data_IF_817255515343
#
_entry.id   IF_817255515343
#
_cell.length_a   1.000
_cell.length_b   1.000
_cell.length_c   1.000
_cell.angle_alpha   90.00
_cell.angle_beta   90.00
_cell.angle_gamma   90.00
#
_symmetry.space_group_name_H-M   'P 1'
#
loop_
_entity.id
_entity.type
_entity.pdbx_description
1 polymer ?
#
# COMPACT_ATOMS: atom_id res chain seq x y z
N UNK A 1 -21.75 -3.00 17.50
CA UNK A 1 -21.18 -3.56 16.31
C UNK A 1 -19.69 -3.35 15.77
N UNK A 2 -19.05 -4.49 15.85
CA UNK A 2 -17.99 -4.16 15.48
C UNK A 2 -17.11 -3.58 14.16
N UNK A 3 -16.23 -2.94 14.79
CA UNK A 3 -15.11 -2.28 13.73
C UNK A 3 -14.42 -2.58 13.12
N UNK A 4 -14.29 -2.57 11.46
CA UNK A 4 -12.78 -3.45 10.99
C UNK A 4 -11.99 -2.35 10.59
N UNK A 5 -10.93 -2.55 11.39
CA UNK A 5 -9.63 -1.78 11.45
C UNK A 5 -8.87 -2.08 10.81
N UNK A 6 -7.98 -1.58 9.93
CA UNK A 6 -6.61 -2.01 9.83
C UNK A 6 -5.54 -2.79 10.87
N UNK A 7 -5.76 -2.30 11.42
CA UNK A 7 -4.89 -2.86 12.88
C UNK A 7 -5.37 -4.28 13.25
N UNK A 8 -6.30 -4.20 13.29
CA UNK A 8 -7.45 -5.81 14.07
C UNK A 8 -7.16 -6.68 12.64
N UNK A 9 -7.48 -6.53 11.33
CA UNK A 9 -7.00 -7.15 10.09
C UNK A 9 -5.51 -7.94 10.28
N UNK A 10 -4.56 -7.09 10.65
CA UNK A 10 -3.17 -7.07 10.35
C UNK A 10 -3.00 -7.95 11.66
N UNK A 11 -3.50 -7.84 13.15
CA UNK A 11 -3.11 -8.52 14.41
C UNK A 11 -3.56 -9.88 14.09
N UNK A 12 -5.11 -10.27 13.61
CA UNK A 12 -5.45 -11.29 12.97
C UNK A 12 -4.64 -12.08 12.11
N UNK A 13 -4.18 -11.72 10.99
CA UNK A 13 -3.20 -12.11 10.08
C UNK A 13 -2.26 -12.76 10.86
N UNK A 14 -1.74 -11.75 12.01
CA UNK A 14 -0.09 -12.28 12.28
C UNK A 14 -0.17 -13.72 13.34
N UNK A 15 -1.29 -13.12 14.67
CA UNK A 15 -1.42 -14.39 15.25
C UNK A 15 -1.61 -15.94 14.92
N UNK A 16 -2.21 -15.53 13.11
CA UNK A 16 -2.12 -17.29 12.38
C UNK A 16 -0.69 -17.88 11.94
N UNK A 17 0.28 -16.81 11.87
CA UNK A 17 1.70 -17.12 11.61
C UNK A 17 1.97 -18.79 11.99
N UNK A 18 1.93 -19.71 11.00
CA UNK A 18 2.80 -20.89 11.51
C UNK A 18 1.40 -22.07 11.29
N UNK A 19 0.63 -21.54 10.99
CA UNK A 19 -0.45 -22.48 11.06
C UNK A 19 -0.21 -23.39 9.63
N UNK A 20 -0.77 -24.47 9.38
CA UNK A 20 -0.78 -25.75 8.41
C UNK A 20 -2.04 -26.07 8.13
N UNK A 21 -2.11 -26.25 6.57
CA UNK A 21 -3.09 -27.24 6.47
C UNK A 21 -2.98 -28.66 6.67
N UNK A 22 -4.19 -29.54 6.45
CA UNK A 22 -4.40 -30.88 7.07
C UNK A 22 -4.02 -32.38 6.57
N UNK A 23 -3.71 -31.06 5.21
CA UNK A 23 -3.55 -31.63 3.62
C UNK A 23 -4.83 -31.63 2.68
N UNK A 24 -4.20 -31.51 1.37
CA UNK A 24 -5.51 -31.36 0.23
C UNK A 24 -6.24 -29.97 0.20
N UNK A 25 -5.51 -28.41 0.98
CA UNK A 25 -5.81 -27.90 1.56
C UNK A 25 -7.36 -27.65 2.38
N UNK A 26 -6.79 -28.74 3.21
CA UNK A 26 -8.14 -28.41 4.48
C UNK A 26 -7.33 -27.64 5.56
N UNK A 27 -8.41 -26.14 5.34
CA UNK A 27 -7.81 -25.04 6.64
C UNK A 27 -9.37 -24.90 7.22
N UNK A 28 -9.40 -24.43 8.40
CA UNK A 28 -10.34 -24.02 9.09
C UNK A 28 -10.61 -22.26 8.51
N UNK A 29 -9.88 -21.94 8.34
CA UNK A 29 -10.47 -20.65 7.46
C UNK A 29 -11.62 -20.99 6.22
N UNK A 30 -11.32 -22.07 5.12
CA UNK A 30 -12.39 -22.57 4.24
C UNK A 30 -13.74 -23.13 5.37
N UNK A 31 -13.59 -23.74 6.40
CA UNK A 31 -14.41 -24.19 7.00
C UNK A 31 -15.00 -23.48 7.84
N UNK A 32 -14.74 -22.21 8.27
CA UNK A 32 -15.31 -21.39 8.86
C UNK A 32 -16.21 -20.12 8.03
N UNK A 33 -15.43 -20.31 6.40
CA UNK A 33 -16.19 -19.47 5.66
C UNK A 33 -17.19 -19.80 5.12
N UNK A 34 -17.32 -21.49 4.69
CA UNK A 34 -18.59 -22.66 4.37
C UNK A 34 -19.72 -22.33 5.46
N UNK A 35 -19.19 -22.31 6.43
CA UNK A 35 -20.40 -22.40 7.71
C UNK A 35 -21.33 -21.30 7.59
N UNK A 36 -20.90 -20.25 6.84
CA UNK A 36 -21.72 -19.11 7.08
C UNK A 36 -21.95 -18.81 5.23
N UNK A 37 -21.66 -19.52 4.26
CA UNK A 37 -22.17 -19.45 2.95
C UNK A 37 -21.49 -18.03 2.59
N UNK A 38 -20.44 -18.20 2.59
CA UNK A 38 -19.32 -16.66 3.02
C UNK A 38 -19.48 -16.37 1.18
N UNK A 39 -18.86 -17.77 0.17
CA UNK A 39 -19.41 -17.37 -1.20
C UNK A 39 -20.39 -17.79 -1.30
N UNK A 40 -20.88 -17.35 -2.45
CA UNK A 40 -22.15 -17.90 -3.10
C UNK A 40 -21.93 -19.52 -4.34
N UNK A 41 -21.47 -19.72 -3.88
CA UNK A 41 -21.19 -21.50 -4.77
C UNK A 41 -21.83 -22.52 -4.07
N UNK A 42 -22.19 -23.39 -4.37
CA UNK A 42 -23.10 -24.52 -3.93
C UNK A 42 -21.67 -25.28 -3.46
N UNK A 43 -21.71 -25.34 -2.33
CA UNK A 43 -20.42 -25.94 -1.37
C UNK A 43 -18.65 -25.84 -1.97
N UNK A 44 -18.08 -24.57 -1.56
CA UNK A 44 -16.82 -24.66 -1.45
C UNK A 44 -16.25 -25.49 -1.20
N UNK A 45 -15.57 -26.61 -1.94
CA UNK A 45 -14.65 -27.09 -1.96
C UNK A 45 -13.56 -27.34 -0.55
N UNK A 46 -13.58 -27.84 0.51
CA UNK A 46 -12.86 -27.68 1.43
C UNK A 46 -11.05 -28.07 0.79
N UNK A 47 -11.31 -27.95 -0.58
CA UNK A 47 -9.90 -28.05 -1.60
C UNK A 47 -8.95 -27.60 -1.92
N UNK A 48 -9.84 -26.06 -2.13
CA UNK A 48 -9.24 -25.11 -3.22
C UNK A 48 -7.81 -24.60 -2.18
N UNK A 49 -7.29 -23.33 -2.84
CA UNK A 49 -6.08 -23.04 -3.02
C UNK A 49 -6.31 -21.62 -1.80
N UNK A 50 -5.78 -21.87 -0.73
CA UNK A 50 -6.29 -20.82 0.29
C UNK A 50 -6.24 -19.68 0.64
N UNK A 51 -4.96 -19.20 -0.45
CA UNK A 51 -4.20 -17.76 0.09
C UNK A 51 -5.33 -16.41 0.10
N UNK A 52 -6.43 -16.53 -0.75
CA UNK A 52 -7.72 -15.84 -0.40
C UNK A 52 -8.69 -15.75 0.43
N UNK A 53 -8.89 -17.06 0.59
CA UNK A 53 -9.45 -17.21 1.79
C UNK A 53 -9.01 -17.06 2.74
N UNK A 54 -7.89 -17.01 2.92
CA UNK A 54 -7.45 -16.90 4.27
C UNK A 54 -7.50 -15.07 4.57
N UNK A 55 -7.37 -14.28 3.56
CA UNK A 55 -7.53 -12.87 3.81
C UNK A 55 -8.65 -12.48 4.06
N UNK A 56 -10.11 -13.43 3.26
CA UNK A 56 -11.10 -13.00 3.41
C UNK A 56 -11.23 -13.42 5.36
N UNK A 57 -10.89 -14.46 4.97
CA UNK A 57 -11.10 -14.67 6.48
C UNK A 57 -10.65 -13.90 8.08
N UNK A 58 -9.46 -13.23 7.61
CA UNK A 58 -8.74 -12.22 8.33
C UNK A 58 -10.42 -11.05 8.76
N UNK A 59 -10.98 -10.84 7.53
CA UNK A 59 -11.52 -9.76 7.41
C UNK A 59 -12.69 -9.80 8.07
N UNK A 60 -12.81 -10.91 7.67
CA UNK A 60 -14.41 -11.67 8.20
C UNK A 60 -14.23 -11.82 9.86
N UNK A 61 -13.16 -11.98 10.37
CA UNK A 61 -12.94 -12.32 11.76
C UNK A 61 -12.94 -10.78 12.51
N UNK A 62 -12.52 -9.98 11.72
CA UNK A 62 -12.19 -8.29 12.28
C UNK A 62 -13.57 -7.72 12.38
N UNK A 63 -14.56 -8.32 11.59
CA UNK A 63 -15.77 -7.74 11.38
C UNK A 63 -16.69 -7.69 12.48
N UNK A 64 -16.02 -8.85 13.25
CA UNK A 64 -16.92 -9.87 14.44
C UNK A 64 -17.95 -10.89 13.93
N UNK A 65 -16.87 -11.60 12.93
CA UNK A 65 -17.96 -12.86 12.18
C UNK A 65 -19.01 -12.15 11.11
N UNK A 66 -19.22 -10.62 10.99
CA UNK A 66 -20.61 -10.20 10.16
C UNK A 66 -20.29 -10.37 8.71
N UNK A 67 -20.95 -11.62 8.15
CA UNK A 67 -20.41 -11.69 6.89
C UNK A 67 -20.38 -10.92 5.93
N UNK A 68 -21.69 -10.18 6.00
CA UNK A 68 -22.08 -9.04 5.00
C UNK A 68 -21.07 -7.60 5.22
N UNK A 69 -20.31 -7.25 5.97
CA UNK A 69 -19.93 -6.47 6.52
C UNK A 69 -18.33 -6.88 6.17
N UNK A 70 -18.10 -7.80 6.22
CA UNK A 70 -17.03 -8.38 5.31
C UNK A 70 -17.00 -8.28 4.04
N UNK A 71 -17.66 -8.54 3.41
CA UNK A 71 -17.92 -8.79 2.12
C UNK A 71 -17.95 -7.24 1.40
N UNK A 72 -18.63 -6.28 2.18
CA UNK A 72 -18.88 -5.02 1.47
C UNK A 72 -17.48 -4.48 1.83
N UNK A 73 -16.39 -4.73 2.97
CA UNK A 73 -15.18 -4.39 3.44
C UNK A 73 -14.03 -4.49 1.87
N UNK A 74 -14.39 -6.17 1.53
CA UNK A 74 -13.88 -6.58 0.42
C UNK A 74 -14.11 -6.41 -0.79
N UNK A 75 -15.37 -5.43 -1.06
CA UNK A 75 -15.58 -4.93 -2.13
C UNK A 75 -16.43 -6.45 -2.72
N UNK A 76 -16.57 -7.45 -2.35
CA UNK A 76 -17.09 -8.48 -3.13
C UNK A 76 -18.90 -9.11 -3.17
N UNK A 77 -19.35 -9.26 -4.39
CA UNK A 77 -20.54 -9.08 -4.76
C UNK A 77 -21.46 -10.09 -3.88
N UNK A 78 -22.55 -9.82 -3.77
CA UNK A 78 -23.34 -10.88 -2.60
C UNK A 78 -24.30 -11.77 -3.45
N UNK A 79 -23.95 -11.95 -4.87
CA UNK A 79 -24.52 -12.83 -5.78
C UNK A 79 -23.30 -13.14 -6.58
N UNK A 80 -23.64 -14.57 -7.12
CA UNK A 80 -23.14 -14.72 -8.10
C UNK A 80 -21.70 -14.55 -8.76
N UNK A 81 -20.97 -15.39 -8.12
CA UNK A 81 -19.49 -15.83 -8.59
C UNK A 81 -18.39 -15.03 -7.60
N UNK A 82 -19.02 -14.46 -6.07
CA UNK A 82 -18.36 -14.15 -4.80
C UNK A 82 -17.44 -15.48 -5.17
N UNK A 83 -15.96 -15.50 -5.33
CA UNK A 83 -14.84 -16.25 -5.48
C UNK A 83 -13.88 -16.18 -4.82
N UNK A 84 -13.48 -16.93 -3.48
CA UNK A 84 -12.13 -17.36 -3.05
C UNK A 84 -11.24 -17.37 -4.54
N UNK A 85 -10.54 -16.42 -4.96
CA UNK A 85 -9.26 -16.30 -5.67
C UNK A 85 -8.66 -15.53 -6.06
N UNK A 86 -7.56 -15.03 -6.41
CA UNK A 86 -7.12 -13.86 -6.16
C UNK A 86 -7.16 -12.52 -7.46
N UNK A 87 -7.28 -13.77 -8.52
CA UNK A 87 -8.18 -12.78 -9.90
C UNK A 87 -9.23 -12.12 -9.91
N UNK A 88 -10.09 -12.63 -9.15
CA UNK A 88 -11.49 -11.99 -8.84
C UNK A 88 -11.17 -10.81 -7.70
N UNK A 89 -10.90 -11.17 -6.59
CA UNK A 89 -10.76 -10.22 -5.52
C UNK A 89 -10.07 -9.00 -5.88
N UNK A 90 -9.10 -9.35 -7.20
CA UNK A 90 -8.26 -8.34 -7.52
C UNK A 90 -9.30 -7.73 -8.27
N UNK A 91 -10.13 -7.64 -9.17
CA UNK A 91 -11.39 -7.33 -10.39
C UNK A 91 -12.06 -6.46 -9.01
N UNK A 92 -12.35 -6.96 -8.05
CA UNK A 92 -13.45 -6.16 -7.41
C UNK A 92 -13.03 -5.04 -6.78
N UNK A 93 -11.77 -4.92 -6.20
CA UNK A 93 -10.91 -3.38 -5.85
C UNK A 93 -10.83 -3.14 -7.15
N UNK A 94 -10.65 -3.44 -7.96
CA UNK A 94 -10.35 -2.67 -9.52
C UNK A 94 -11.84 -2.00 -9.76
N UNK A 95 -12.99 -2.81 -9.87
CA UNK A 95 -14.22 -2.37 -9.89
C UNK A 95 -14.35 -1.77 -8.93
N UNK A 96 -14.49 -1.06 -8.43
CA UNK A 96 -14.95 -0.27 -7.02
C UNK A 96 -13.89 0.87 -7.03
N UNK A 97 -12.54 1.10 -7.97
CA UNK A 97 -11.64 2.06 -7.59
C UNK A 97 -11.22 2.10 -6.19
N UNK A 98 -10.46 0.75 -5.48
CA UNK A 98 -10.34 0.84 -4.54
C UNK A 98 -9.18 -0.34 -4.36
N UNK A 99 -8.01 0.26 -5.79
CA UNK A 99 -6.72 -0.33 -6.10
C UNK A 99 -6.08 0.46 -6.33
N UNK A 100 -4.57 0.14 -5.53
CA UNK A 100 -3.74 1.10 -5.43
C UNK A 100 -2.28 0.34 -6.04
N UNK A 101 -1.37 0.92 -6.60
CA UNK A 101 0.28 0.70 -6.87
C UNK A 101 1.14 0.84 -5.71
N UNK A 102 0.56 1.61 -4.23
CA UNK A 102 1.13 1.76 -3.34
C UNK A 102 0.51 1.07 -2.94
N UNK A 103 1.51 0.43 -1.73
CA UNK A 103 1.46 -0.28 -0.74
C UNK A 103 0.83 0.30 0.81
N UNK A 104 0.24 -0.13 0.74
CA UNK A 104 -0.67 0.75 2.56
C UNK A 104 -0.68 -0.55 3.68
N UNK A 105 -0.78 -0.40 5.41
CA UNK A 105 -0.67 -1.46 5.75
C UNK A 105 -1.97 -2.10 6.20
N UNK A 106 -2.41 -3.07 6.27
CA UNK A 106 -3.72 -3.48 6.12
C UNK A 106 -4.51 -4.18 4.72
N UNK A 107 -4.00 -3.46 3.43
CA UNK A 107 -4.30 -3.58 2.53
C UNK A 107 -3.98 -5.22 1.53
N UNK A 108 -4.79 -6.03 1.03
CA UNK A 108 -4.17 -7.01 0.14
C UNK A 108 -3.32 -6.86 -0.78
N UNK A 109 -2.41 -7.60 -0.83
CA UNK A 109 -1.45 -7.10 -1.72
C UNK A 109 -1.69 -8.53 -2.81
N UNK A 110 -1.40 -8.05 -4.06
CA UNK A 110 -1.36 -9.38 -4.85
C UNK A 110 -0.41 -9.60 -6.22
N UNK A 111 -0.05 -10.85 -6.31
CA UNK A 111 1.06 -11.83 -6.97
C UNK A 111 0.52 -12.06 -8.56
N UNK A 112 1.44 -11.99 -9.30
CA UNK A 112 0.93 -12.47 -10.45
C UNK A 112 1.75 -11.69 -11.98
N UNK A 113 0.57 -11.96 -12.44
CA UNK A 113 0.61 -11.02 -13.93
C UNK A 113 -1.18 -9.94 -13.29
N UNK A 114 -1.32 -8.93 -14.25
CA UNK A 114 -2.27 -8.53 -14.04
C UNK A 114 -3.70 -9.13 -14.98
N UNK A 115 -4.69 -9.19 -14.43
CA UNK A 115 -5.96 -10.14 -14.73
C UNK A 115 -5.38 -11.78 -14.39
N UNK A 116 -4.47 -11.66 -14.01
CA UNK A 116 -3.73 -13.27 -13.86
C UNK A 116 -3.85 -13.45 -12.57
N UNK A 117 -3.66 -12.85 -11.27
CA UNK A 117 -3.58 -12.77 -10.17
C UNK A 117 -3.27 -14.57 -9.55
N UNK A 118 -2.24 -15.15 -9.21
CA UNK A 118 -1.99 -16.20 -8.99
C UNK A 118 -1.87 -16.43 -7.06
N UNK A 119 -1.34 -15.25 -6.37
CA UNK A 119 -1.04 -15.10 -4.76
C UNK A 119 -1.62 -14.30 -4.48
N UNK A 120 -1.97 -13.87 -3.04
CA UNK A 120 -2.15 -12.67 -2.18
C UNK A 120 -1.88 -13.15 -1.18
N UNK A 121 -1.95 -11.54 -0.05
CA UNK A 121 -2.17 -11.80 1.29
C UNK A 121 -1.97 -10.56 2.10
N UNK A 122 -2.24 -10.42 3.03
CA UNK A 122 -2.17 -9.05 4.10
C UNK A 122 -0.78 -8.42 4.13
N UNK A 123 -0.58 -7.31 3.65
CA UNK A 123 0.42 -6.43 4.02
C UNK A 123 -0.02 -5.70 5.90
N UNK A 124 0.91 -6.17 6.04
CA UNK A 124 1.55 -5.76 7.65
C UNK A 124 2.52 -4.92 8.27
N UNK A 125 3.58 -4.62 7.44
CA UNK A 125 4.29 -3.63 7.13
C UNK A 125 4.76 -2.94 6.33
N UNK A 126 4.99 -1.27 6.12
CA UNK A 126 5.54 -0.80 4.90
C UNK A 126 6.81 -0.24 5.32
N UNK A 127 8.10 -0.65 4.84
CA UNK A 127 9.52 0.24 5.08
C UNK A 127 9.64 1.22 3.64
N UNK A 128 10.77 1.54 3.80
CA UNK A 128 11.18 2.49 2.64
C UNK A 128 11.50 1.71 1.63
N UNK A 129 12.01 0.87 1.34
CA UNK A 129 12.05 -0.02 0.56
C UNK A 129 11.08 -1.44 0.10
N UNK A 130 11.05 -2.15 1.55
CA UNK A 130 10.61 -3.35 1.42
C UNK A 130 8.64 -3.39 1.87
N UNK A 131 7.65 -4.33 1.26
CA UNK A 131 6.43 -3.94 1.94
C UNK A 131 6.62 -6.06 3.08
N UNK A 132 6.49 -5.66 3.92
CA UNK A 132 6.36 -6.85 4.64
C UNK A 132 4.53 -7.73 4.97
N UNK A 133 4.35 -8.77 4.44
CA UNK A 133 3.06 -9.97 4.27
C UNK A 133 3.08 -10.83 5.20
N UNK A 134 1.58 -10.97 5.32
CA UNK A 134 1.36 -12.66 6.00
C UNK A 134 0.49 -13.11 4.79
N UNK A 135 1.02 -14.22 4.39
CA UNK A 135 0.44 -15.03 3.19
C UNK A 135 -0.25 -16.29 3.84
N UNK A 136 -1.65 -16.63 3.45
CA UNK A 136 -2.27 -17.80 3.62
C UNK A 136 -1.29 -18.91 2.20
N UNK A 137 -1.69 -20.23 2.90
CA UNK A 137 -1.02 -21.23 1.55
C UNK A 137 0.37 -20.98 0.67
N UNK A 138 1.33 -20.41 1.44
CA UNK A 138 2.66 -20.22 1.15
C UNK A 138 3.61 -21.34 1.47
N UNK A 139 4.04 -22.54 0.72
CA UNK A 139 3.95 -23.76 0.87
C UNK A 139 3.34 -24.43 1.97
N UNK A 140 2.18 -24.39 1.74
CA UNK A 140 0.67 -25.47 2.78
C UNK A 140 0.90 -24.67 4.24
N UNK A 141 1.10 -23.06 4.76
CA UNK A 141 0.97 -22.53 5.65
C UNK A 141 0.99 -21.11 5.49
N UNK A 142 0.37 -20.33 6.77
CA UNK A 142 0.52 -19.00 6.99
C UNK A 142 2.13 -18.54 7.11
N UNK A 143 2.50 -18.26 6.38
CA UNK A 143 3.92 -17.61 6.92
C UNK A 143 3.85 -15.86 6.29
N UNK A 144 5.02 -14.88 7.01
CA UNK A 144 5.54 -13.76 7.29
C UNK A 144 6.37 -14.07 6.29
N UNK A 145 6.18 -12.96 5.03
CA UNK A 145 7.06 -13.00 3.70
C UNK A 145 7.73 -11.39 4.14
N UNK A 146 8.32 -10.94 3.00
CA UNK A 146 9.02 -9.99 2.62
C UNK A 146 9.62 -9.40 1.81
N UNK A 147 9.35 -8.71 0.98
CA UNK A 147 9.62 -8.49 -0.72
C UNK A 147 10.00 -6.76 -0.64
N UNK A 148 10.66 -6.93 -2.04
CA UNK A 148 10.89 -5.26 -2.62
C UNK A 148 9.85 -4.67 -3.09
N UNK A 149 9.64 -3.74 -2.56
CA UNK A 149 8.72 -2.54 -3.47
C UNK A 149 8.45 -2.44 -4.67
N UNK A 150 9.23 -3.03 -5.46
CA UNK A 150 9.97 -2.60 -7.00
C UNK A 150 9.77 -4.15 -7.21
N UNK A 151 9.35 -5.06 -6.67
CA UNK A 151 8.87 -6.50 -7.16
C UNK A 151 8.61 -6.32 -8.13
N UNK A 152 9.03 -7.01 -9.61
CA UNK A 152 8.22 -7.46 -10.58
C UNK A 152 6.76 -8.67 -10.27
N UNK A 153 6.78 -9.31 -9.29
CA UNK A 153 5.81 -9.99 -9.32
C UNK A 153 4.58 -10.03 -8.37
N UNK A 154 4.58 -8.29 -8.08
CA UNK A 154 3.52 -7.66 -7.52
C UNK A 154 3.08 -6.81 -8.27
N UNK A 155 1.33 -7.33 -8.52
CA UNK A 155 0.35 -6.47 -9.67
C UNK A 155 -0.22 -5.29 -8.80
N UNK A 156 -0.05 -5.01 -7.90
CA UNK A 156 -0.39 -4.16 -7.39
C UNK A 156 -1.62 -4.45 -5.98
N UNK A 157 -2.16 -3.69 -5.06
CA UNK A 157 -2.93 -3.79 -3.62
C UNK A 157 -4.21 -3.11 -4.31
N UNK A 158 -5.09 -3.81 -3.11
CA UNK A 158 -6.75 -3.91 -2.87
C UNK A 158 -6.45 -2.90 -1.61
N UNK A 159 -7.67 -1.80 -1.18
CA UNK A 159 -7.57 -0.92 -0.39
C UNK A 159 -9.21 -1.76 0.29
N UNK A 160 -8.96 -2.43 1.31
CA UNK A 160 -9.57 -2.82 1.78
C UNK A 160 -10.67 -1.68 2.74
N UNK A 161 -11.87 -1.76 2.56
CA UNK A 161 -12.90 -0.68 3.05
C UNK A 161 -12.60 -0.93 4.31
N UNK A 162 -12.03 0.04 5.68
CA UNK A 162 -11.83 0.05 6.62
C UNK A 162 -13.24 1.27 7.13
N UNK A 163 -13.81 0.79 8.46
CA UNK A 163 -14.63 2.09 8.87
C UNK A 163 -14.58 3.17 9.54
N UNK A 164 -13.32 3.60 9.73
CA UNK A 164 -12.79 5.16 10.38
C UNK A 164 -11.71 5.54 9.47
N UNK A 165 -11.63 5.18 7.96
CA UNK A 165 -10.75 5.51 7.14
C UNK A 165 -11.41 6.51 5.86
N UNK A 166 -11.41 7.47 5.93
CA UNK A 166 -11.89 8.34 4.59
C UNK A 166 -11.47 7.12 3.67
N UNK A 167 -12.20 7.20 2.87
CA UNK A 167 -12.35 6.28 1.62
C UNK A 167 -11.94 7.37 0.38
N UNK A 168 -10.83 6.14 0.19
CA UNK A 168 -10.03 6.79 -1.56
C UNK A 168 -10.83 7.86 -2.49
N UNK A 169 -11.13 8.78 -2.41
CA UNK A 169 -12.09 9.14 -2.97
C UNK A 169 -11.67 8.98 -4.50
N UNK A 170 -12.85 8.44 -5.14
CA UNK A 170 -12.75 7.92 -6.24
C UNK A 170 -12.18 9.03 -7.39
N UNK A 171 -10.92 8.02 -8.18
CA UNK A 171 -10.38 9.05 -9.29
C UNK A 171 -11.64 8.99 -9.86
N UNK A 172 -11.44 10.49 -10.28
CA UNK A 172 -12.14 10.31 -11.56
C UNK A 172 -11.81 9.89 -12.65
N UNK A 173 -12.73 8.68 -13.38
CA UNK A 173 -13.21 8.26 -14.44
C UNK A 173 -12.47 8.88 -15.61
N UNK A 174 -11.37 8.88 -16.50
CA UNK A 174 -11.09 9.52 -17.47
C UNK A 174 -12.35 10.35 -18.55
N UNK A 175 -12.74 11.06 -18.31
CA UNK A 175 -13.66 11.83 -18.94
C UNK A 175 -12.87 12.51 -20.19
N UNK A 176 -13.59 12.50 -21.20
CA UNK A 176 -13.18 12.79 -22.78
C UNK A 176 -12.16 13.97 -22.63
N UNK A 177 -11.18 14.04 -22.96
CA UNK A 177 -9.91 15.20 -22.69
C UNK A 177 -10.42 16.53 -23.22
N UNK A 178 -10.86 17.43 -22.05
CA UNK A 178 -11.46 18.67 -22.12
C UNK A 178 -9.44 19.25 -22.56
N UNK A 179 -9.36 20.17 -23.87
CA UNK A 179 -8.59 20.85 -23.45
C UNK A 179 -7.32 21.26 -22.76
N UNK A 180 -6.15 21.05 -22.94
CA UNK A 180 -5.36 21.23 -21.65
C UNK A 180 -4.97 22.96 -20.95
N UNK A 181 -6.08 22.65 -19.81
CA UNK A 181 -5.78 24.04 -18.85
C UNK A 181 -4.45 23.77 -18.44
N UNK A 182 -4.11 25.03 -18.02
CA UNK A 182 -2.48 25.10 -17.52
C UNK A 182 -2.50 24.26 -16.51
N UNK A 183 -1.44 23.51 -16.45
CA UNK A 183 -0.95 22.71 -15.29
C UNK A 183 -0.61 23.59 -14.26
N UNK A 184 -1.32 23.43 -13.07
CA UNK A 184 -0.58 23.91 -11.54
C UNK A 184 0.86 23.98 -11.67
N UNK A 185 1.30 25.34 -11.97
CA UNK A 185 2.80 25.25 -11.79
C UNK A 185 3.60 24.73 -10.28
N UNK A 186 4.31 23.85 -9.95
CA UNK A 186 5.02 23.10 -8.99
C UNK A 186 5.08 23.85 -8.07
N UNK A 187 4.82 23.76 -6.66
CA UNK A 187 4.82 24.76 -5.64
C UNK A 187 6.44 24.31 -5.05
N UNK A 188 7.61 24.76 -6.20
CA UNK A 188 8.84 24.87 -6.13
C UNK A 188 9.32 25.97 -6.96
N UNK A 189 10.56 26.34 -6.49
CA UNK A 189 11.56 27.06 -7.43
C UNK A 189 13.17 26.51 -7.21
N UNK A 190 13.40 26.71 -8.25
CA UNK A 190 14.59 26.74 -8.98
C UNK A 190 15.50 27.37 -8.15
N UNK A 191 16.68 26.92 -7.14
CA UNK A 191 18.03 27.84 -6.89
C UNK A 191 19.23 27.14 -6.96
N UNK A 192 20.17 27.70 -7.46
CA UNK A 192 21.76 27.65 -8.05
C UNK A 192 22.64 27.52 -6.76
N UNK A 193 23.16 26.36 -5.72
CA UNK A 193 24.28 26.74 -4.98
C UNK A 193 25.10 27.63 -5.52
N UNK A 194 25.82 28.31 -4.85
CA UNK A 194 26.99 29.61 -4.79
C UNK A 194 27.76 29.37 -3.39
N UNK A 195 28.56 28.19 -2.90
CA UNK A 195 29.04 29.08 -1.22
C UNK A 195 30.42 29.34 -1.79
N UNK A 196 31.11 30.17 -0.77
CA UNK A 196 32.10 31.23 -0.88
C UNK A 196 33.57 30.66 -1.24
N UNK A 197 33.50 29.07 -1.08
CA UNK A 197 34.88 28.29 -0.66
C UNK A 197 34.76 26.94 -1.39
N UNK A 198 33.52 27.38 -2.80
CA UNK A 198 33.15 25.94 -3.59
C UNK A 198 32.99 24.70 -3.34
N UNK A 199 32.89 24.26 -1.78
CA UNK A 199 32.47 23.27 -1.50
C UNK A 199 30.61 23.04 -1.07
N UNK A 200 30.37 21.78 -1.27
CA UNK A 200 28.79 21.45 -1.39
C UNK A 200 28.50 21.95 -0.37
N UNK A 201 26.95 21.68 -0.47
CA UNK A 201 26.10 22.43 0.21
C UNK A 201 25.13 21.15 1.00
N UNK A 202 25.51 20.91 2.49
CA UNK A 202 24.92 20.21 3.07
C UNK A 202 23.24 19.91 3.17
N UNK A 203 22.76 18.54 3.09
CA UNK A 203 21.38 19.02 3.30
C UNK A 203 21.36 17.87 4.20
N UNK A 204 20.63 18.78 5.76
CA UNK A 204 20.32 18.30 6.66
C UNK A 204 19.18 17.90 7.06
N UNK A 205 18.86 16.62 8.05
CA UNK A 205 17.50 16.33 8.58
C UNK A 205 16.37 17.51 9.34
N UNK A 206 17.13 18.39 10.04
CA UNK A 206 16.56 19.46 10.56
C UNK A 206 17.33 20.73 10.27
N UNK A 207 16.52 22.01 10.43
CA UNK A 207 16.86 23.19 9.84
C UNK A 207 17.41 23.68 11.07
N UNK A 208 18.69 22.98 11.67
CA UNK A 208 19.78 23.15 12.23
C UNK A 208 21.17 23.36 12.07
N UNK A 209 21.94 23.60 12.20
CA UNK A 209 23.64 23.35 12.21
C UNK A 209 24.00 21.94 12.94
N UNK A 210 23.39 21.66 14.07
CA UNK A 210 23.37 20.33 14.88
C UNK A 210 22.86 19.73 14.48
N UNK A 211 21.78 19.53 13.23
CA UNK A 211 21.32 18.26 12.67
C UNK A 211 22.14 17.42 12.12
N UNK A 212 21.91 16.06 12.05
CA UNK A 212 22.33 15.29 11.07
C UNK A 212 22.40 15.60 9.87
N UNK A 213 23.70 15.41 9.04
CA UNK A 213 23.75 15.52 7.41
C UNK A 213 22.95 14.30 6.86
N UNK A 214 22.42 14.34 5.74
CA UNK A 214 21.49 13.41 5.05
C UNK A 214 21.80 13.41 3.38
N UNK A 215 22.64 14.21 3.29
CA UNK A 215 23.21 14.84 1.90
C UNK A 215 23.73 15.98 1.40
N UNK A 216 24.23 15.85 0.34
CA UNK A 216 24.80 17.30 0.22
C UNK A 216 24.27 17.92 -1.30
N UNK A 217 24.55 18.85 -1.95
CA UNK A 217 23.94 19.30 -3.07
C UNK A 217 25.43 20.07 -3.59
N UNK A 218 26.57 19.87 -4.56
CA UNK A 218 27.43 20.13 -5.40
C UNK A 218 27.22 21.81 -5.85
N UNK A 219 28.56 22.45 -5.34
CA UNK A 219 28.60 23.82 -5.77
C UNK A 219 28.56 24.00 -7.20
N UNK A 220 27.51 24.98 -7.41
CA UNK A 220 27.36 25.88 -8.73
C UNK A 220 26.13 24.31 -9.40
N UNK A 221 25.57 23.59 -8.69
CA UNK A 221 24.50 22.87 -9.19
C UNK A 221 22.90 23.42 -8.83
N UNK A 222 22.03 23.18 -9.56
CA UNK A 222 20.59 23.67 -8.65
C UNK A 222 19.96 22.59 -8.40
N UNK A 223 18.80 23.08 -7.77
CA UNK A 223 18.13 22.20 -6.46
C UNK A 223 16.54 23.11 -6.71
N UNK A 224 15.57 21.67 -5.93
CA UNK A 224 14.26 22.36 -6.14
C UNK A 224 14.32 23.13 -4.29
N UNK A 225 13.65 23.99 -4.10
CA UNK A 225 13.21 25.65 -3.01
C UNK A 225 12.17 24.91 -3.01
N UNK A 226 11.25 24.69 -1.98
CA UNK A 226 9.80 24.62 -1.35
C UNK A 226 9.35 25.67 -0.72
N UNK A 227 10.46 26.16 0.36
CA UNK A 227 10.09 27.24 1.59
C UNK A 227 11.64 27.95 2.38
N UNK A 228 11.54 28.91 2.23
CA UNK A 228 12.28 29.67 2.93
C UNK A 228 11.98 30.25 3.99
N UNK A 229 13.12 30.07 5.53
CA UNK A 229 12.06 30.40 6.67
C UNK A 229 13.37 30.04 7.64
N UNK A 230 13.36 31.57 8.56
CA UNK A 230 14.17 31.63 9.24
C UNK A 230 16.13 30.80 8.99
N UNK A 231 16.31 31.55 7.79
CA UNK A 231 17.40 31.00 7.00
C UNK A 231 18.08 29.72 6.57
N UNK A 232 16.73 29.16 6.75
CA UNK A 232 16.95 27.75 6.01
C UNK A 232 16.09 27.28 5.11
N UNK A 233 16.64 26.19 3.96
CA UNK A 233 15.64 26.10 2.63
C UNK A 233 15.33 24.84 2.93
N UNK A 234 13.96 24.54 2.96
CA UNK A 234 13.26 23.19 2.54
C UNK A 234 13.68 22.81 0.79
N UNK A 235 14.78 22.15 1.03
CA UNK A 235 15.40 21.60 -0.38
C UNK A 235 15.41 20.31 -0.96
N UNK A 236 15.38 20.07 -2.40
CA UNK A 236 15.39 18.34 -3.07
C UNK A 236 16.17 18.81 -4.04
N UNK A 237 17.31 17.59 -3.83
CA UNK A 237 18.27 17.21 -4.51
C UNK A 237 18.29 15.77 -4.29
N UNK A 238 18.35 15.32 -6.00
CA UNK A 238 18.89 13.98 -6.26
C UNK A 238 17.97 12.96 -5.37
N UNK A 239 16.48 13.52 -5.16
CA UNK A 239 15.37 12.58 -4.75
C UNK A 239 15.60 12.28 -2.65
N UNK A 240 16.51 13.50 -2.60
CA UNK A 240 16.71 13.33 -0.96
C UNK A 240 16.10 14.77 -1.19
N UNK A 241 15.52 14.91 0.22
CA UNK A 241 14.60 16.16 1.05
C UNK A 241 15.36 16.42 2.22
N UNK A 242 15.10 17.67 2.68
CA UNK A 242 15.59 18.12 3.95
C UNK A 242 15.91 19.74 4.00
N UNK A 243 17.02 20.24 4.72
CA UNK A 243 17.30 21.27 4.99
C UNK A 243 18.50 21.91 4.95
N UNK A 244 18.53 23.14 3.61
CA UNK A 244 20.25 23.58 3.47
C UNK A 244 20.18 25.21 4.05
N UNK A 245 21.44 25.41 4.45
CA UNK A 245 21.36 27.30 4.92
C UNK A 245 21.10 28.11 3.07
N UNK A 246 19.74 28.68 3.43
CA UNK A 246 19.82 29.48 2.35
C UNK A 246 20.05 30.72 1.78
N UNK A 247 21.68 31.01 2.83
CA UNK A 247 22.75 31.85 2.49
C UNK A 247 23.48 31.68 1.08
N UNK A 248 23.03 30.17 1.01
CA UNK A 248 24.26 30.02 0.37
C UNK A 248 22.98 29.28 -1.49
N UNK A 249 22.18 29.69 -1.50
CA UNK A 249 21.17 29.52 -2.24
C UNK A 249 20.78 30.96 -3.17
N UNK A 250 21.61 30.85 -4.64
CA UNK A 250 20.74 31.93 -5.43
C UNK A 250 19.04 31.33 -6.24
N UNK A 251 18.55 32.33 -6.25
CA UNK A 251 17.28 31.83 -7.61
C UNK A 251 17.75 31.89 -8.70
N UNK A 252 17.17 31.22 -9.55
CA UNK A 252 17.74 30.85 -11.20
C UNK A 252 16.19 31.60 -11.40
N UNK A 253 16.33 32.54 -11.93
CA UNK A 253 15.35 33.48 -12.66
C UNK A 253 15.18 32.88 -14.35
#
# INVERSE_FOLDING_TARGET
>A
MALILPDKVVNIALSQIGYKETGNNLTKYAKDLDAVDFYNFPKYPAHAEWCDIFVDWCVYEASGKDKDKALKALYEPKKDNCGAGCKYSAQYFRKNNAWSKTAVVGSQIFFGKEGAETHTGVVVSVGVSTVTTVEGNKSNMVKKCSYSKNDPKIVGYGLIKYDNQPQPEPTPTPQPTPTPEPTPQPDYKLYKVKTNTGVDLRIRKQPTTKSKQIGSIPNGKTCKVYSISDGWANVEYNKIKGYSSAKYLKEVK
#
